data_IF_074803008073
#
_entry.id   IF_074803008073
#
_cell.length_a   1.000
_cell.length_b   1.000
_cell.length_c   1.000
_cell.angle_alpha   90.00
_cell.angle_beta   90.00
_cell.angle_gamma   90.00
#
_symmetry.space_group_name_H-M   'P 1'
#
loop_
_entity.id
_entity.type
_entity.pdbx_description
1 polymer ?
#
# COMPACT_ATOMS: atom_id res chain seq x y z
N UNK A 1 -10.13 -16.45 27.46
CA UNK A 1 -11.78 -16.39 26.63
C UNK A 1 -12.40 -14.52 26.61
N UNK A 2 -12.74 -14.74 25.57
CA UNK A 2 -13.79 -13.37 25.01
C UNK A 2 -15.41 -13.77 25.67
N UNK A 3 -15.91 -12.42 25.87
CA UNK A 3 -17.83 -12.23 26.51
C UNK A 3 -18.20 -12.53 25.16
N UNK A 4 -19.11 -13.14 24.78
CA UNK A 4 -20.06 -12.90 23.67
C UNK A 4 -21.37 -11.84 24.32
N UNK A 5 -21.63 -11.07 23.43
CA UNK A 5 -22.93 -9.68 23.70
C UNK A 5 -23.91 -10.81 23.40
N UNK A 6 -25.05 -10.96 24.13
CA UNK A 6 -26.64 -11.68 24.65
C UNK A 6 -27.07 -10.92 23.24
N UNK A 7 -27.16 -9.43 22.98
CA UNK A 7 -28.06 -8.60 22.38
C UNK A 7 -27.67 -9.01 20.78
N UNK A 8 -25.84 -8.91 20.53
CA UNK A 8 -26.00 -9.10 18.95
C UNK A 8 -24.73 -10.65 18.73
N UNK A 9 -25.06 -10.79 19.69
CA UNK A 9 -24.87 -12.39 19.70
C UNK A 9 -22.54 -12.59 19.31
N UNK A 10 -22.42 -10.95 19.21
CA UNK A 10 -20.96 -10.83 18.63
C UNK A 10 -20.05 -10.95 20.03
N UNK A 11 -19.09 -10.95 19.95
CA UNK A 11 -17.46 -10.86 20.78
C UNK A 11 -17.40 -9.42 20.47
N UNK A 12 -16.71 -8.44 21.55
CA UNK A 12 -16.63 -7.35 21.69
C UNK A 12 -15.48 -7.20 19.89
N UNK A 13 -14.41 -8.07 20.02
CA UNK A 13 -13.87 -8.49 19.61
C UNK A 13 -13.75 -8.78 17.87
N UNK A 14 -14.91 -9.37 17.90
CA UNK A 14 -15.40 -9.49 16.09
C UNK A 14 -16.10 -8.15 16.00
N UNK A 15 -16.57 -6.66 16.72
CA UNK A 15 -17.66 -6.14 16.44
C UNK A 15 -16.17 -4.60 16.01
N UNK A 16 -15.18 -4.93 16.65
CA UNK A 16 -14.39 -3.72 16.95
C UNK A 16 -13.10 -4.05 15.46
N UNK A 17 -12.43 -5.75 15.48
CA UNK A 17 -11.36 -5.84 14.84
C UNK A 17 -11.98 -6.91 13.49
N UNK A 18 -13.40 -7.74 13.40
CA UNK A 18 -13.84 -8.35 12.55
C UNK A 18 -13.63 -10.13 12.63
N UNK A 19 -12.55 -9.66 14.02
CA UNK A 19 -12.10 -11.64 14.08
C UNK A 19 -12.01 -11.70 15.11
N UNK A 20 -12.02 -12.91 16.04
CA UNK A 20 -12.00 -12.90 17.18
C UNK A 20 -10.21 -13.22 17.88
N UNK A 21 -9.44 -12.88 18.49
CA UNK A 21 -8.26 -13.30 19.03
C UNK A 21 -8.07 -14.68 19.28
N UNK A 22 -6.82 -15.50 18.23
CA UNK A 22 -6.46 -16.13 18.54
C UNK A 22 -5.09 -16.56 19.78
N UNK A 23 -5.54 -17.11 20.71
CA UNK A 23 -4.44 -17.18 21.74
C UNK A 23 -3.22 -18.11 20.87
N UNK A 24 -2.24 -17.79 20.95
CA UNK A 24 -0.93 -18.10 20.11
C UNK A 24 -0.48 -20.26 21.12
N UNK A 25 -0.52 -21.13 21.13
CA UNK A 25 -0.72 -22.02 21.33
C UNK A 25 0.69 -21.88 22.32
N UNK A 26 0.73 -22.41 23.72
CA UNK A 26 2.29 -22.14 24.23
C UNK A 26 3.53 -22.94 23.84
N UNK A 27 4.00 -22.33 23.43
CA UNK A 27 5.42 -22.42 22.96
C UNK A 27 5.82 -23.28 24.26
N UNK A 28 6.15 -25.08 23.76
CA UNK A 28 6.40 -25.88 24.11
C UNK A 28 7.65 -26.23 23.77
N UNK A 29 8.52 -26.78 24.58
CA UNK A 29 10.28 -28.06 23.77
C UNK A 29 9.66 -28.77 22.95
N UNK A 30 8.73 -29.54 23.15
CA UNK A 30 8.48 -30.22 21.62
C UNK A 30 7.70 -29.73 20.50
N UNK A 31 7.08 -28.62 20.99
CA UNK A 31 5.94 -28.18 19.68
C UNK A 31 7.09 -27.01 18.83
N UNK A 32 8.42 -26.75 19.42
CA UNK A 32 9.63 -26.60 18.91
C UNK A 32 10.85 -27.05 18.19
N UNK A 33 10.80 -28.33 18.74
CA UNK A 33 11.40 -29.50 17.95
C UNK A 33 10.65 -30.29 16.95
N UNK A 34 9.48 -30.44 16.78
CA UNK A 34 8.44 -31.31 15.81
C UNK A 34 9.12 -30.08 14.58
N UNK A 35 8.67 -28.58 15.25
CA UNK A 35 8.85 -27.52 13.76
C UNK A 35 10.56 -27.78 13.07
N UNK A 36 11.12 -27.64 14.16
CA UNK A 36 12.67 -27.56 13.52
C UNK A 36 12.50 -29.18 12.65
N UNK A 37 12.52 -30.15 13.25
CA UNK A 37 12.33 -31.63 12.61
C UNK A 37 11.53 -31.52 11.23
N UNK A 38 10.01 -30.73 11.21
CA UNK A 38 9.81 -30.71 10.01
C UNK A 38 9.92 -29.73 9.15
N UNK A 39 10.77 -28.63 9.43
CA UNK A 39 11.42 -27.44 8.87
C UNK A 39 12.64 -27.21 9.32
N UNK A 40 13.56 -28.04 8.74
CA UNK A 40 14.91 -27.75 8.76
C UNK A 40 15.22 -26.27 8.31
N UNK A 41 16.25 -25.92 8.83
CA UNK A 41 16.50 -24.45 8.20
C UNK A 41 17.46 -24.70 6.77
N UNK A 42 16.27 -24.74 5.95
CA UNK A 42 16.24 -24.70 4.57
C UNK A 42 16.33 -23.31 3.97
N UNK A 43 17.73 -23.01 4.23
CA UNK A 43 18.39 -22.12 3.86
C UNK A 43 18.37 -21.97 2.75
N UNK A 44 18.10 -23.23 1.61
CA UNK A 44 18.43 -22.86 0.26
C UNK A 44 16.35 -22.88 -0.32
N UNK A 45 15.50 -23.17 0.33
CA UNK A 45 14.15 -22.83 0.35
C UNK A 45 13.61 -21.34 0.61
N UNK A 46 14.77 -20.77 1.52
CA UNK A 46 14.69 -19.51 1.78
C UNK A 46 15.21 -18.16 1.15
N UNK A 47 16.50 -18.74 0.49
CA UNK A 47 17.01 -18.08 -0.66
C UNK A 47 16.30 -17.42 -1.77
N UNK A 48 15.30 -19.12 -2.51
CA UNK A 48 15.00 -19.34 -3.53
C UNK A 48 13.52 -18.73 -3.26
N UNK A 49 12.57 -18.34 -2.15
CA UNK A 49 11.71 -17.69 -1.82
C UNK A 49 12.14 -15.65 -2.20
N UNK A 50 13.54 -15.74 -1.49
CA UNK A 50 14.50 -14.49 -1.50
C UNK A 50 14.19 -14.18 -3.24
N UNK A 51 14.73 -14.76 -3.61
CA UNK A 51 15.02 -14.48 -5.19
C UNK A 51 13.54 -14.63 -5.84
N UNK A 52 12.70 -15.28 -5.64
CA UNK A 52 11.28 -15.06 -6.16
C UNK A 52 10.39 -13.61 -5.68
N UNK A 53 10.68 -13.47 -4.75
CA UNK A 53 10.25 -12.11 -4.44
C UNK A 53 10.69 -11.18 -4.69
N UNK A 54 12.64 -11.35 -5.55
CA UNK A 54 12.77 -10.01 -6.05
C UNK A 54 11.75 -9.86 -7.31
N UNK A 55 11.99 -11.05 -7.93
CA UNK A 55 12.09 -11.25 -9.42
C UNK A 55 10.21 -10.40 -9.39
N UNK A 56 9.53 -10.97 -8.84
CA UNK A 56 7.75 -10.09 -8.89
C UNK A 56 7.88 -8.98 -8.09
N UNK A 57 8.69 -8.45 -7.34
CA UNK A 57 9.06 -6.79 -7.25
C UNK A 57 9.40 -6.10 -8.46
N UNK A 58 10.14 -6.50 -9.65
CA UNK A 58 10.90 -5.98 -10.74
C UNK A 58 9.29 -6.57 -11.64
N UNK A 59 8.40 -7.36 -11.94
CA UNK A 59 7.95 -7.62 -13.08
C UNK A 59 6.48 -6.44 -12.31
N UNK A 60 6.23 -6.37 -10.96
CA UNK A 60 5.70 -5.45 -10.62
C UNK A 60 5.64 -4.30 -11.05
N UNK A 61 6.86 -3.33 -10.86
CA UNK A 61 7.53 -2.02 -11.02
C UNK A 61 7.04 -2.15 -13.00
N UNK A 62 7.27 -2.80 -13.91
CA UNK A 62 7.21 -3.09 -14.82
C UNK A 62 5.87 -2.58 -15.38
N UNK A 63 5.13 -3.53 -14.47
CA UNK A 63 3.59 -3.25 -14.35
C UNK A 63 2.99 -2.32 -14.35
N UNK A 64 3.21 -1.37 -13.09
CA UNK A 64 3.35 -0.16 -12.75
C UNK A 64 3.30 0.45 -13.72
N UNK A 65 4.64 0.56 -14.51
CA UNK A 65 5.13 1.96 -15.28
C UNK A 65 4.56 1.76 -16.70
N UNK A 66 4.02 0.51 -16.98
CA UNK A 66 3.17 0.34 -18.21
C UNK A 66 1.82 0.76 -18.36
N UNK A 67 1.16 0.31 -16.99
CA UNK A 67 0.41 1.14 -16.67
C UNK A 67 0.09 2.66 -16.52
N UNK A 68 0.90 3.17 -15.74
CA UNK A 68 1.15 4.53 -16.19
C UNK A 68 1.21 5.46 -17.17
N UNK A 69 1.72 4.46 -18.16
CA UNK A 69 1.76 5.42 -19.88
C UNK A 69 1.09 4.36 -20.47
N UNK A 70 0.38 3.57 -19.88
CA UNK A 70 -1.39 3.62 -20.75
C UNK A 70 -2.24 4.66 -19.89
N UNK A 71 -2.41 5.24 -18.91
CA UNK A 71 -3.06 6.26 -18.23
C UNK A 71 -2.66 7.17 -19.12
N UNK A 72 -1.58 7.66 -18.82
CA UNK A 72 -1.03 9.05 -19.60
C UNK A 72 -1.80 8.94 -21.18
N UNK A 73 -1.30 8.17 -21.86
CA UNK A 73 -2.02 7.91 -23.38
C UNK A 73 -3.40 8.28 -23.46
N UNK A 74 -4.40 7.11 -22.34
CA UNK A 74 -5.61 7.27 -22.31
C UNK A 74 -6.36 8.83 -22.13
N UNK A 75 -5.20 9.60 -20.88
CA UNK A 75 -5.97 10.85 -20.49
C UNK A 75 -5.33 11.88 -21.62
N UNK A 76 -4.58 11.48 -22.33
CA UNK A 76 -3.89 12.82 -23.44
C UNK A 76 -4.97 12.21 -24.87
N UNK A 77 -5.71 10.95 -25.09
CA UNK A 77 -6.86 11.18 -25.92
C UNK A 77 -7.82 11.89 -25.91
N UNK A 78 -7.96 12.30 -24.77
CA UNK A 78 -9.36 13.00 -24.45
C UNK A 78 -9.38 14.63 -24.58
N UNK A 79 -7.70 14.94 -24.68
CA UNK A 79 -7.06 16.38 -24.40
C UNK A 79 -7.50 17.22 -25.52
N UNK A 80 -8.08 18.29 -25.23
CA UNK A 80 -7.85 18.98 -26.47
C UNK A 80 -6.94 19.59 -26.62
N UNK A 81 -7.18 20.82 -27.84
CA UNK A 81 -5.72 21.11 -28.45
C UNK A 81 -5.02 22.25 -27.71
N UNK A 82 -3.84 21.87 -27.31
CA UNK A 82 -3.23 22.65 -26.30
C UNK A 82 -2.81 24.09 -27.11
N UNK A 83 -3.12 24.96 -25.63
CA UNK A 83 -3.80 26.65 -26.21
C UNK A 83 -1.89 27.43 -26.27
N UNK A 84 -1.17 27.72 -27.28
CA UNK A 84 -0.25 27.79 -27.79
C UNK A 84 0.03 29.50 -26.70
N UNK A 85 0.81 29.58 -25.88
CA UNK A 85 1.49 30.59 -25.11
C UNK A 85 2.53 31.21 -26.03
N UNK A 86 2.12 32.90 -26.00
CA UNK A 86 3.70 33.49 -26.15
C UNK A 86 4.35 34.26 -25.18
N UNK A 87 5.55 34.43 -24.72
CA UNK A 87 6.08 35.45 -23.99
C UNK A 87 5.28 36.72 -23.84
N UNK A 88 4.73 36.71 -22.80
CA UNK A 88 3.83 38.06 -22.16
C UNK A 88 2.51 37.97 -22.61
N UNK A 89 2.06 36.61 -22.86
CA UNK A 89 0.37 36.49 -22.76
C UNK A 89 -0.11 36.09 -21.45
N UNK A 90 -1.27 37.11 -21.26
CA UNK A 90 -1.71 37.12 -19.62
C UNK A 90 -2.50 35.79 -19.67
N UNK A 91 -2.38 34.60 -18.73
CA UNK A 91 -2.75 33.32 -18.64
C UNK A 91 -3.85 33.60 -16.63
N UNK A 92 -4.65 32.80 -17.35
CA UNK A 92 -5.78 33.08 -15.58
C UNK A 92 -5.23 31.68 -15.07
N UNK A 93 -5.21 31.95 -13.53
CA UNK A 93 -4.17 30.52 -13.16
C UNK A 93 -5.28 30.78 -11.71
N UNK A 94 -6.10 29.84 -11.91
CA UNK A 94 -7.58 29.38 -10.73
C UNK A 94 -6.65 29.55 -9.26
N UNK A 95 -6.85 30.24 -8.91
CA UNK A 95 -6.24 30.22 -6.90
C UNK A 95 -7.31 29.49 -5.66
N UNK A 96 -8.47 28.89 -6.55
CA UNK A 96 -9.43 28.35 -5.44
C UNK A 96 -9.30 27.59 -4.53
N UNK A 97 -7.97 26.73 -4.48
CA UNK A 97 -7.44 25.93 -3.95
C UNK A 97 -5.96 26.16 -3.33
N UNK A 98 -5.35 27.17 -3.84
CA UNK A 98 -4.00 27.47 -3.69
C UNK A 98 -3.40 27.44 -1.92
N UNK A 99 -4.76 28.09 -0.87
CA UNK A 99 -4.23 27.71 0.25
C UNK A 99 -4.44 26.10 0.39
N UNK A 100 -5.33 25.75 0.30
CA UNK A 100 -5.57 23.93 0.64
C UNK A 100 -3.75 23.20 -0.42
N UNK A 101 -4.20 23.57 -1.12
CA UNK A 101 -2.93 22.54 -2.03
C UNK A 101 -1.43 22.88 -0.92
N UNK A 102 -1.04 24.68 -1.02
CA UNK A 102 -0.14 25.04 0.10
C UNK A 102 -0.38 24.32 1.35
N UNK A 103 -0.67 24.30 2.10
CA UNK A 103 -1.28 23.70 3.58
C UNK A 103 -0.75 22.43 3.31
N UNK A 104 -1.43 21.62 2.15
CA UNK A 104 -1.44 19.83 2.23
C UNK A 104 -0.11 19.57 1.46
N UNK A 105 0.93 20.12 1.29
CA UNK A 105 2.18 20.39 1.04
C UNK A 105 2.96 19.56 1.53
N UNK A 106 4.62 18.77 1.17
CA UNK A 106 5.37 18.56 2.33
C UNK A 106 5.93 19.81 3.45
N UNK A 107 6.04 19.23 4.20
CA UNK A 107 6.50 20.16 5.38
C UNK A 107 8.03 21.39 5.05
N UNK A 108 8.39 20.58 3.84
CA UNK A 108 9.59 21.65 3.83
C UNK A 108 9.49 22.98 3.09
N UNK A 109 8.56 23.39 1.94
CA UNK A 109 8.40 24.64 1.29
C UNK A 109 7.91 26.13 2.75
N UNK A 110 8.95 26.34 3.01
CA UNK A 110 9.41 27.84 3.72
C UNK A 110 9.32 28.82 2.25
N UNK A 111 8.71 30.22 2.63
CA UNK A 111 9.32 30.93 1.94
C UNK A 111 9.82 31.83 2.92
N UNK A 112 10.55 33.01 2.62
CA UNK A 112 10.57 34.12 3.31
C UNK A 112 10.18 35.17 2.38
#
# INVERSE_FOLDING_TARGET
MSTTNASTGYTHFHLHLGRTPRLLPPLTPEGVRTVREEFPTDVTNALEAIMSLKTDIADAHDALLASKIQQAHAANTHRGDEPSFNVGDPVYLSTAHRRREYLNGDNKRVAK
#
